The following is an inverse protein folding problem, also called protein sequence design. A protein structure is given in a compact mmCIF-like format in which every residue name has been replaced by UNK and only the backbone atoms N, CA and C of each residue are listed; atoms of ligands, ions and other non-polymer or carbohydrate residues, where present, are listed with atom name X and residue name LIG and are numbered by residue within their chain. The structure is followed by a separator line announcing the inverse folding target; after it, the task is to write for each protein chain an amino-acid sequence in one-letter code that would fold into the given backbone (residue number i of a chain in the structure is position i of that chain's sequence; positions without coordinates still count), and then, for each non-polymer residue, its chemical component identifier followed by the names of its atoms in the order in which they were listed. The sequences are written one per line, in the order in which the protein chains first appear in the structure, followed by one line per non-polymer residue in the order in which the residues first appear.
data_IF_975951958926
#
_entry.id   IF_975951958926
#
_cell.length_a   1.000
_cell.length_b   1.000
_cell.length_c   1.000
_cell.angle_alpha   90.00
_cell.angle_beta   90.00
_cell.angle_gamma   90.00
#
_symmetry.space_group_name_H-M   'P 1'
#
loop_
_entity.id
_entity.type
_entity.pdbx_description
1 polymer ?
#
# COMPACT_ATOMS: atom_id res chain seq x y z
N UNK A 1 14.05 -17.16 -19.85
CA UNK A 1 13.32 -16.51 -19.54
C UNK A 1 12.90 -16.46 -18.22
N UNK A 2 13.24 -15.56 -17.11
CA UNK A 2 12.34 -15.58 -16.09
C UNK A 2 10.71 -14.67 -16.47
N UNK A 3 9.60 -15.28 -16.21
CA UNK A 3 8.63 -14.78 -16.49
C UNK A 3 7.21 -14.43 -14.46
N UNK A 4 6.85 -13.75 -14.79
CA UNK A 4 5.97 -13.55 -13.91
C UNK A 4 4.45 -13.79 -13.79
N UNK A 5 3.34 -14.87 -13.80
CA UNK A 5 2.08 -15.06 -13.92
C UNK A 5 1.38 -14.60 -12.77
N UNK A 6 0.45 -13.60 -12.99
CA UNK A 6 -0.39 -13.10 -11.69
C UNK A 6 -2.12 -13.33 -12.69
N UNK A 7 -2.65 -14.34 -11.94
CA UNK A 7 -4.02 -14.85 -12.69
C UNK A 7 -5.05 -14.46 -11.07
N UNK A 8 -5.39 -13.43 -11.09
CA UNK A 8 -6.48 -12.67 -10.66
C UNK A 8 -8.05 -12.61 -10.70
N UNK A 9 -8.41 -13.35 -12.09
CA UNK A 9 -9.81 -13.73 -12.26
C UNK A 9 -10.60 -14.00 -12.01
N UNK A 10 -10.83 -15.15 -10.34
CA UNK A 10 -11.90 -15.88 -9.66
C UNK A 10 -12.40 -14.65 -8.75
N UNK A 11 -10.93 -14.36 -8.07
CA UNK A 11 -11.29 -13.51 -7.18
C UNK A 11 -10.63 -12.27 -6.52
N UNK A 12 -9.81 -11.77 -7.42
CA UNK A 12 -9.14 -10.12 -7.42
C UNK A 12 -7.71 -11.18 -6.59
N UNK A 13 -7.15 -10.25 -6.38
CA UNK A 13 -5.58 -10.02 -5.18
C UNK A 13 -5.69 -8.87 -4.18
N UNK A 14 -5.53 -9.48 -3.57
CA UNK A 14 -5.13 -8.24 -2.02
C UNK A 14 -3.96 -7.58 -2.21
N UNK A 15 -3.94 -6.22 -1.96
CA UNK A 15 -2.77 -5.49 -2.20
C UNK A 15 -1.51 -5.80 -1.26
N UNK A 16 -1.39 -6.61 -0.05
CA UNK A 16 -0.65 -7.08 0.95
C UNK A 16 0.00 -8.18 0.25
N UNK A 17 -0.97 -9.21 -0.49
CA UNK A 17 -0.53 -10.64 -0.98
C UNK A 17 0.23 -10.14 -2.21
N UNK A 18 -0.39 -9.06 -3.30
CA UNK A 18 0.10 -8.88 -4.27
C UNK A 18 2.04 -8.11 -3.82
N UNK A 19 1.81 -7.79 -3.36
CA UNK A 19 3.19 -6.48 -2.26
C UNK A 19 4.03 -7.95 -1.74
N UNK A 20 3.35 -9.01 -0.78
CA UNK A 20 4.33 -9.93 -0.01
C UNK A 20 5.02 -10.81 -1.26
N UNK A 21 4.05 -10.85 -2.34
CA UNK A 21 4.81 -11.92 -3.58
C UNK A 21 5.55 -11.30 -4.36
N UNK A 22 5.83 -9.81 -4.43
CA UNK A 22 6.75 -9.24 -5.37
C UNK A 22 8.27 -8.72 -4.56
N UNK A 23 7.74 -8.81 -3.12
CA UNK A 23 8.79 -8.51 -2.50
C UNK A 23 9.61 -9.96 -1.90
N UNK A 24 9.31 -11.20 -2.32
CA UNK A 24 9.45 -12.58 -2.19
C UNK A 24 10.53 -12.89 -3.37
N UNK A 25 10.49 -11.94 -4.00
CA UNK A 25 11.18 -12.10 -5.44
C UNK A 25 12.88 -11.44 -5.36
N UNK A 26 13.14 -10.60 -4.32
CA UNK A 26 14.11 -10.09 -3.82
C UNK A 26 14.90 -10.78 -3.24
N UNK A 27 16.14 -10.47 -3.10
CA UNK A 27 17.02 -11.61 -2.28
C UNK A 27 17.40 -10.15 -0.98
N UNK A 28 17.47 -8.97 -1.63
CA UNK A 28 17.90 -7.88 0.04
C UNK A 28 16.50 -7.15 -0.34
N UNK A 29 15.96 -6.58 1.01
CA UNK A 29 14.77 -5.91 1.60
C UNK A 29 14.84 -4.60 1.97
N UNK A 30 16.39 -4.50 2.75
CA UNK A 30 16.19 -4.09 3.80
C UNK A 30 16.48 -2.56 3.50
N UNK A 31 16.41 -1.63 2.46
CA UNK A 31 15.95 -0.64 2.11
C UNK A 31 14.90 -0.47 1.92
N UNK A 32 13.71 -0.90 1.09
CA UNK A 32 12.91 -0.98 0.38
C UNK A 32 11.79 -0.65 1.96
N UNK A 33 12.00 -1.76 2.82
CA UNK A 33 11.31 -2.14 3.73
C UNK A 33 11.69 -0.89 5.09
N UNK A 34 12.58 -0.79 5.01
CA UNK A 34 12.78 0.85 5.61
C UNK A 34 12.33 2.13 5.56
N UNK A 35 12.45 2.08 3.75
CA UNK A 35 11.43 3.68 3.50
C UNK A 35 10.35 2.82 3.92
N UNK A 36 8.93 1.95 3.85
CA UNK A 36 8.41 2.04 3.86
C UNK A 36 7.63 2.15 5.04
N UNK A 37 8.91 1.46 6.58
CA UNK A 37 8.33 2.14 7.79
C UNK A 37 8.07 3.54 8.23
N UNK A 38 9.01 4.87 7.24
CA UNK A 38 9.23 5.59 7.35
C UNK A 38 7.86 6.38 6.77
N UNK A 39 6.72 5.86 6.34
CA UNK A 39 5.56 6.75 5.92
C UNK A 39 4.73 6.68 7.09
N UNK A 40 4.86 6.51 8.70
CA UNK A 40 4.61 6.70 9.51
C UNK A 40 4.55 8.32 9.82
N UNK A 41 6.04 9.01 9.74
CA UNK A 41 6.37 9.93 9.66
C UNK A 41 5.39 11.37 8.44
N UNK A 42 4.84 10.65 7.44
CA UNK A 42 3.87 11.34 6.44
C UNK A 42 2.85 11.26 7.06
N UNK A 43 1.93 10.35 7.89
CA UNK A 43 0.49 10.84 8.24
C UNK A 43 0.50 10.65 9.51
N UNK A 44 -0.36 11.95 10.21
CA UNK A 44 -0.78 11.65 11.52
C UNK A 44 -1.27 10.40 11.90
N UNK A 45 -0.95 10.42 13.55
CA UNK A 45 -1.78 9.53 14.30
C UNK A 45 -1.32 7.90 13.95
N UNK A 46 -0.14 7.84 13.61
CA UNK A 46 0.50 6.56 13.65
C UNK A 46 2.02 6.24 14.55
N UNK A 47 1.59 5.92 15.74
CA UNK A 47 2.65 5.52 16.51
C UNK A 47 3.99 4.83 16.39
N UNK A 48 3.60 3.56 15.53
CA UNK A 48 4.71 2.34 15.69
C UNK A 48 3.86 1.75 13.96
N UNK A 49 4.76 1.89 13.51
CA UNK A 49 4.86 0.63 11.84
C UNK A 49 6.01 -0.26 12.01
N UNK A 50 6.04 -0.99 11.56
CA UNK A 50 6.97 -2.31 11.48
C UNK A 50 6.42 -2.78 10.38
N UNK A 51 7.17 -3.71 9.69
CA UNK A 51 7.09 -4.79 8.25
C UNK A 51 7.68 -5.93 8.51
N UNK A 52 6.87 -6.63 8.29
CA UNK A 52 8.12 -8.36 8.13
C UNK A 52 7.34 -8.97 7.15
N UNK A 53 8.41 -9.69 6.03
CA UNK A 53 8.21 -10.28 5.16
C UNK A 53 8.29 -11.69 5.69
N UNK A 54 7.65 -12.86 5.70
CA UNK A 54 7.51 -14.21 6.24
C UNK A 54 7.26 -15.24 5.51
N UNK A 55 8.23 -15.92 5.23
CA UNK A 55 7.76 -17.17 4.59
C UNK A 55 7.64 -18.21 5.22
N UNK A 56 6.13 -18.55 4.73
CA UNK A 56 5.08 -19.70 5.50
C UNK A 56 4.68 -20.50 5.04
N UNK A 57 3.85 -21.93 5.67
CA UNK A 57 2.96 -22.69 4.94
C UNK A 57 1.80 -22.62 4.88
N UNK A 58 1.16 -22.46 3.73
CA UNK A 58 -0.49 -22.08 4.19
C UNK A 58 -0.59 -23.57 3.06
N UNK A 59 -1.72 -24.71 3.60
CA UNK A 59 -2.55 -25.68 2.87
C UNK A 59 -1.61 -26.15 2.36
N UNK A 60 -0.25 -26.78 2.69
CA UNK A 60 1.18 -27.41 1.70
C UNK A 60 1.83 -26.67 0.48
N UNK A 61 1.68 -24.99 0.67
CA UNK A 61 2.04 -24.42 -0.37
C UNK A 61 3.05 -23.20 0.45
N UNK A 62 4.31 -23.32 0.06
CA UNK A 62 5.34 -21.97 0.67
C UNK A 62 4.72 -20.81 -0.25
N UNK A 63 4.59 -20.09 0.57
CA UNK A 63 4.13 -18.62 0.44
C UNK A 63 4.91 -16.96 1.19
N UNK A 64 5.05 -16.32 0.45
CA UNK A 64 4.98 -14.73 1.18
C UNK A 64 3.82 -14.11 1.97
N UNK A 65 3.89 -13.86 3.25
CA UNK A 65 3.45 -12.89 3.71
C UNK A 65 3.32 -12.25 4.65
N UNK A 66 3.48 -10.86 3.97
CA UNK A 66 3.90 -9.33 4.86
C UNK A 66 3.05 -9.54 5.80
N UNK A 67 3.41 -9.40 7.32
CA UNK A 67 2.90 -8.84 8.32
C UNK A 67 2.78 -7.58 8.61
N UNK A 68 1.94 -7.09 8.59
CA UNK A 68 1.98 -5.26 8.58
C UNK A 68 1.94 -5.01 10.86
N UNK A 69 2.69 -4.34 10.84
CA UNK A 69 2.39 -4.45 12.56
C UNK A 69 1.92 -2.58 12.63
N UNK A 70 1.04 -2.22 12.80
CA UNK A 70 0.21 -0.61 12.82
C UNK A 70 -0.20 -0.34 14.08
N UNK A 71 0.35 0.96 14.99
CA UNK A 71 -0.28 1.38 16.25
C UNK A 71 -0.60 2.45 15.49
N UNK A 72 -2.33 2.90 14.72
CA UNK A 72 -2.73 4.12 14.75
C UNK A 72 -3.82 3.97 15.74
N UNK A 73 -4.12 5.71 16.00
CA UNK A 73 -5.07 5.96 16.76
C UNK A 73 -5.99 7.25 15.89
N UNK A 74 -5.78 7.14 14.56
CA UNK A 74 -6.67 7.77 13.91
C UNK A 74 -7.50 7.14 12.53
N UNK A 75 -8.51 6.96 13.07
CA UNK A 75 -9.79 5.78 12.04
C UNK A 75 -10.63 6.81 11.22
N UNK A 76 -10.26 7.68 10.86
CA UNK A 76 -10.51 8.60 9.54
C UNK A 76 -9.71 9.46 9.06
N UNK A 77 -9.58 9.22 7.89
CA UNK A 77 -8.31 10.15 7.14
C UNK A 77 -9.42 11.24 5.82
N UNK A 78 -8.81 12.16 5.30
CA UNK A 78 -9.57 12.81 4.18
C UNK A 78 -8.81 12.29 2.81
N UNK A 79 -9.26 12.63 1.43
CA UNK A 79 -8.55 12.42 0.41
C UNK A 79 -7.60 12.94 0.35
N UNK A 80 -7.36 14.34 0.84
CA UNK A 80 -5.88 15.69 1.05
C UNK A 80 -4.88 14.82 2.11
N UNK A 81 -5.08 14.22 2.97
CA UNK A 81 -4.55 14.11 3.69
C UNK A 81 -3.59 12.48 3.43
N UNK A 82 -4.10 11.45 2.25
CA UNK A 82 -3.45 10.81 2.32
C UNK A 82 -2.81 11.09 0.62
N UNK A 83 -3.06 11.72 -0.09
CA UNK A 83 -2.68 12.32 -1.32
C UNK A 83 -1.41 12.94 -0.84
N UNK A 84 -1.43 14.57 -0.48
CA UNK A 84 -0.08 14.82 0.36
C UNK A 84 0.85 13.65 1.30
N UNK A 85 0.19 12.83 2.02
CA UNK A 85 1.25 12.09 2.56
C UNK A 85 2.25 11.19 1.34
N UNK A 86 1.47 10.62 0.12
CA UNK A 86 1.64 10.14 -0.74
C UNK A 86 2.83 10.52 -1.43
N UNK A 87 2.38 12.15 -2.19
CA UNK A 87 2.93 12.97 -2.59
C UNK A 87 4.91 13.80 -2.17
N UNK A 88 4.53 13.60 -0.78
CA UNK A 88 5.86 14.03 0.53
C UNK A 88 6.43 12.97 0.28
N UNK A 89 5.93 11.51 0.17
CA UNK A 89 6.48 10.51 0.13
C UNK A 89 7.71 9.79 -1.20
N UNK A 90 6.96 9.98 -2.01
CA UNK A 90 7.41 9.73 -4.00
C UNK A 90 8.64 11.21 -3.73
N UNK A 91 8.05 12.20 -3.38
CA UNK A 91 9.75 13.49 -3.87
C UNK A 91 10.13 13.22 -2.67
N UNK A 92 10.32 12.78 -1.45
CA UNK A 92 11.73 12.56 -0.60
C UNK A 92 12.56 11.51 -0.66
N UNK A 93 11.72 10.44 -1.42
CA UNK A 93 12.38 9.24 -2.17
C UNK A 93 12.38 9.12 -3.40
N UNK A 94 12.72 10.28 -4.27
CA UNK A 94 12.95 10.58 -5.19
C UNK A 94 12.43 9.30 -6.36
N UNK A 95 11.25 9.32 -6.67
CA UNK A 95 10.51 8.09 -7.32
C UNK A 95 10.79 8.59 -8.41
N UNK A 96 10.59 7.86 -9.69
CA UNK A 96 10.52 8.00 -10.99
C UNK A 96 9.62 8.91 -11.31
N UNK A 97 9.11 9.48 -12.16
CA UNK A 97 7.99 9.83 -12.59
C UNK A 97 7.15 8.99 -13.45
N UNK A 98 7.71 7.60 -13.97
CA UNK A 98 6.41 7.08 -13.91
C UNK A 98 6.43 6.20 -12.88
N UNK A 99 6.83 5.84 -11.67
CA UNK A 99 6.04 5.65 -10.53
C UNK A 99 4.89 6.39 -9.67
N UNK A 100 5.83 7.80 -9.48
CA UNK A 100 4.58 8.92 -8.95
C UNK A 100 3.49 8.82 -9.58
N UNK A 101 3.08 8.93 -11.29
CA UNK A 101 2.29 8.94 -12.17
C UNK A 101 1.80 7.47 -11.62
N UNK A 102 1.85 6.42 -11.31
CA UNK A 102 1.39 5.23 -10.93
C UNK A 102 0.63 5.10 -9.79
N UNK A 103 1.94 5.71 -8.94
CA UNK A 103 0.84 5.47 -7.75
C UNK A 103 -0.24 6.32 -7.43
N UNK A 104 -0.20 7.58 -8.22
CA UNK A 104 -1.75 8.76 -8.03
C UNK A 104 -2.52 8.44 -8.87
N UNK A 105 -2.59 7.43 -9.89
CA UNK A 105 -3.64 6.83 -10.28
C UNK A 105 -4.24 6.01 -9.70
N UNK A 106 -3.50 5.01 -9.03
CA UNK A 106 -3.92 4.16 -8.31
C UNK A 106 -4.66 5.02 -7.04
N UNK A 107 -4.12 5.33 -6.65
CA UNK A 107 -4.55 6.09 -5.33
C UNK A 107 -6.22 7.16 -6.03
N UNK A 108 -6.45 7.59 -6.79
CA UNK A 108 -7.73 8.08 -7.48
C UNK A 108 -8.69 7.09 -8.12
N UNK A 109 -8.34 5.69 -8.24
CA UNK A 109 -8.97 5.20 -9.01
C UNK A 109 -9.71 4.63 -7.37
N UNK A 110 -8.80 4.31 -6.12
CA UNK A 110 -9.63 4.23 -4.84
C UNK A 110 -10.48 4.93 -4.22
N UNK A 111 -10.06 6.04 -4.55
CA UNK A 111 -11.44 7.55 -4.07
C UNK A 111 -12.39 7.21 -4.76
N UNK A 112 -12.31 6.74 -6.49
CA UNK A 112 -13.53 6.66 -6.79
C UNK A 112 -14.43 5.84 -6.73
N UNK A 113 -13.61 4.67 -5.94
CA UNK A 113 -14.29 3.20 -6.17
C UNK A 113 -15.64 3.58 -4.75
N UNK A 114 -14.47 3.96 -3.80
CA UNK A 114 -14.84 4.53 -2.12
C UNK A 114 -16.46 5.54 -2.51
N UNK A 115 -16.12 6.15 -2.99
CA UNK A 115 -17.05 6.82 -3.46
C UNK A 115 -18.61 6.34 -4.33
N UNK A 116 -18.16 5.59 -5.12
CA UNK A 116 -19.14 4.76 -5.83
C UNK A 116 -19.87 4.15 -4.83
N UNK A 117 -19.26 3.00 -3.80
CA UNK A 117 -19.73 2.07 -2.62
C UNK A 117 -20.35 3.33 -1.89
N UNK A 118 -20.06 3.91 -1.11
CA UNK A 118 -20.69 5.03 -0.60
C UNK A 118 -21.85 5.84 -0.99
N UNK A 119 -21.80 6.33 -2.17
CA UNK A 119 -22.98 7.22 -3.20
C UNK A 119 -22.70 8.30 -2.46
N UNK A 120 -21.41 8.69 -2.51
CA UNK A 120 -20.99 10.20 -2.29
C UNK A 120 -20.17 10.51 -3.22
N UNK A 121 -19.51 11.84 -3.34
CA UNK A 121 -18.09 12.25 -4.41
C UNK A 121 -17.41 12.61 -3.69
N UNK A 122 -16.17 12.37 -4.80
CA UNK A 122 -14.41 11.96 -4.24
C UNK A 122 -14.07 13.34 -3.04
N UNK A 123 -14.82 14.85 -3.26
CA UNK A 123 -14.24 15.31 -2.91
C UNK A 123 -14.65 15.44 -1.27
N UNK A 124 -16.28 15.24 -1.20
CA UNK A 124 -16.72 14.71 0.23
C UNK A 124 -16.74 13.36 1.42
N UNK A 125 -16.26 12.45 0.34
CA UNK A 125 -15.87 11.05 1.07
C UNK A 125 -14.98 10.95 1.98
N UNK A 126 -15.54 10.71 3.60
CA UNK A 126 -14.57 9.98 4.44
C UNK A 126 -14.05 8.74 4.14
N UNK A 127 -12.81 8.80 4.17
CA UNK A 127 -11.88 7.17 3.95
C UNK A 127 -12.44 6.60 5.49
N UNK A 128 -13.46 5.55 4.81
CA UNK A 128 -13.50 4.45 5.95
C UNK A 128 -12.62 2.91 5.96
N UNK A 129 -13.03 3.01 4.79
CA UNK A 129 -12.01 1.57 4.70
C UNK A 129 -10.76 1.75 4.18
N UNK A 130 -10.47 2.80 3.15
CA UNK A 130 -8.96 2.87 2.49
C UNK A 130 -8.04 4.25 3.30
N UNK A 131 -8.72 4.63 4.49
CA UNK A 131 -7.98 5.45 5.59
C UNK A 131 -6.78 5.51 6.56
N UNK A 132 -6.23 3.60 6.19
CA UNK A 132 -5.22 3.40 7.18
C UNK A 132 -4.22 4.12 6.19
N UNK A 133 -2.68 3.51 6.75
CA UNK A 133 -1.48 3.43 5.93
C UNK A 133 -1.31 2.59 5.60
N UNK A 134 -1.91 0.97 5.94
CA UNK A 134 -1.30 0.20 4.60
C UNK A 134 -1.79 0.52 3.56
N UNK A 135 -3.12 0.91 2.90
CA UNK A 135 -3.27 1.70 1.46
C UNK A 135 -2.25 1.99 0.48
N UNK A 136 -1.37 2.78 1.56
CA UNK A 136 -0.26 3.89 1.38
C UNK A 136 1.06 2.52 0.72
N UNK A 137 1.38 1.87 1.70
CA UNK A 137 2.20 0.15 1.37
C UNK A 137 2.02 -0.11 0.76
N UNK A 138 0.56 -0.69 0.51
CA UNK A 138 0.38 -1.13 -1.18
C UNK A 138 0.68 -0.88 -1.97
N UNK A 139 0.12 0.80 -2.18
CA UNK A 139 0.54 1.36 -3.62
C UNK A 139 2.29 1.43 -4.18
N UNK A 140 2.80 2.37 -2.67
CA UNK A 140 4.18 2.58 -2.72
C UNK A 140 4.75 1.20 -3.08
N UNK A 141 4.84 0.09 -2.23
CA UNK A 141 5.80 -0.98 -2.42
C UNK A 141 5.76 -1.80 -3.54
N UNK A 142 5.09 -1.82 -4.71
CA UNK A 142 4.75 -1.67 -5.94
C UNK A 142 5.22 -0.91 -7.06
N UNK A 143 5.92 0.30 -6.92
CA UNK A 143 5.57 1.36 -7.77
C UNK A 143 7.29 1.33 -7.63
#
# INVERSE_FOLDING_TARGET
MKSLYIDATNSGISGDMFLAALLGLNDDLSEILSDLKELKNYLPGISDLDLKLLNIKRRGVEVYRLKLLIKESKNHRTPDELTNALERFLDDKQYSKPAKNFARNVLNTLFKAEAEVHGDIVENIHLHELSSVDTLIDILGVT
#
